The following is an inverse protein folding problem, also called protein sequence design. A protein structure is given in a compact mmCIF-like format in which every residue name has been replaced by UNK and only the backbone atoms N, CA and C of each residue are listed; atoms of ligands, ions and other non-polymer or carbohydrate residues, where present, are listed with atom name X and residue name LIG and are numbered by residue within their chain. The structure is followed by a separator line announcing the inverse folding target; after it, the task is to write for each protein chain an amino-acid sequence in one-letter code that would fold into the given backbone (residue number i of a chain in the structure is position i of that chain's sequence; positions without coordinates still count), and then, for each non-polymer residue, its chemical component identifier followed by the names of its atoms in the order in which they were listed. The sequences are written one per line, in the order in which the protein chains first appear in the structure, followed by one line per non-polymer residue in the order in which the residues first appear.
data_IF_887018440085
#
_entry.id   IF_887018440085
#
_cell.length_a   1.000
_cell.length_b   1.000
_cell.length_c   1.000
_cell.angle_alpha   90.00
_cell.angle_beta   90.00
_cell.angle_gamma   90.00
#
_symmetry.space_group_name_H-M   'P 1'
#
loop_
_entity.id
_entity.type
_entity.pdbx_description
1 polymer ?
#
# COMPACT_ATOMS: atom_id res chain seq x y z
N UNK A 1 -30.86 -27.06 53.78
CA UNK A 1 -29.73 -28.03 54.15
C UNK A 1 -28.03 -27.23 54.26
N UNK A 2 -27.46 -26.76 54.91
CA UNK A 2 -26.28 -26.06 54.68
C UNK A 2 -25.08 -27.01 54.71
N UNK A 3 -24.31 -27.39 53.70
CA UNK A 3 -22.79 -28.44 53.71
C UNK A 3 -21.88 -27.67 53.90
N UNK A 4 -21.37 -27.61 55.09
CA UNK A 4 -19.73 -26.71 55.27
C UNK A 4 -19.07 -27.73 55.05
N UNK A 5 -18.27 -27.48 53.72
CA UNK A 5 -16.74 -28.08 53.68
C UNK A 5 -15.69 -27.53 54.45
N UNK A 6 -14.55 -27.82 55.07
CA UNK A 6 -13.68 -26.77 55.39
C UNK A 6 -12.41 -27.26 54.81
N UNK A 7 -11.11 -26.65 54.05
CA UNK A 7 -9.59 -27.23 53.97
C UNK A 7 -9.22 -26.05 54.53
N UNK A 8 -7.89 -26.74 55.45
CA UNK A 8 -7.06 -26.29 56.13
C UNK A 8 -5.93 -26.15 55.29
N UNK A 9 -5.50 -24.86 54.72
CA UNK A 9 -3.76 -24.99 54.18
C UNK A 9 -3.85 -23.65 54.85
N UNK A 10 -2.29 -23.63 55.71
CA UNK A 10 -2.15 -22.04 56.17
C UNK A 10 -2.62 -20.10 56.59
N UNK A 11 -3.05 -20.33 57.79
CA UNK A 11 -3.50 -19.07 58.44
C UNK A 11 -4.33 -17.92 57.70
N UNK A 12 -5.55 -18.27 57.01
CA UNK A 12 -6.67 -17.36 56.46
C UNK A 12 -7.90 -18.23 56.15
N UNK A 13 -8.75 -17.50 57.01
CA UNK A 13 -10.28 -18.13 56.53
C UNK A 13 -10.75 -17.39 55.34
N UNK A 14 -10.89 -18.17 54.64
CA UNK A 14 -11.82 -18.13 53.32
C UNK A 14 -13.28 -18.22 53.89
N UNK A 15 -14.26 -17.42 53.87
CA UNK A 15 -15.50 -17.93 54.12
C UNK A 15 -16.53 -18.09 52.92
N UNK A 16 -17.13 -19.13 51.89
CA UNK A 16 -17.58 -19.46 50.99
C UNK A 16 -18.94 -19.41 51.31
N UNK A 17 -19.90 -18.30 51.00
CA UNK A 17 -21.01 -18.74 50.90
C UNK A 17 -21.74 -19.36 49.26
N UNK A 18 -21.73 -20.29 49.48
CA UNK A 18 -22.41 -20.83 47.99
C UNK A 18 -24.01 -20.63 48.42
N UNK A 19 -24.33 -19.66 47.20
CA UNK A 19 -25.78 -19.75 47.41
C UNK A 19 -26.59 -20.45 46.23
N UNK A 20 -27.91 -21.41 46.99
CA UNK A 20 -28.29 -22.14 46.10
C UNK A 20 -29.55 -21.30 45.26
N UNK A 21 -29.15 -20.93 44.14
CA UNK A 21 -30.18 -20.47 43.52
C UNK A 21 -30.81 -21.14 42.39
N UNK A 22 -32.39 -21.52 42.99
CA UNK A 22 -33.33 -21.90 42.39
C UNK A 22 -33.42 -21.68 40.59
N UNK A 23 -33.28 -22.30 39.75
CA UNK A 23 -33.42 -22.12 38.44
C UNK A 23 -34.78 -21.78 38.21
N UNK A 24 -35.02 -20.61 37.96
CA UNK A 24 -36.52 -20.77 36.85
C UNK A 24 -36.62 -19.23 36.66
N UNK A 25 -36.02 -19.12 35.13
CA UNK A 25 -36.33 -17.86 33.82
C UNK A 25 -35.84 -18.23 32.91
N UNK A 26 -35.78 -18.78 31.94
CA UNK A 26 -35.22 -18.31 30.73
C UNK A 26 -35.27 -16.71 30.17
N UNK A 27 -33.98 -16.07 30.84
CA UNK A 27 -33.57 -14.50 30.00
C UNK A 27 -32.93 -15.11 29.05
N UNK A 28 -33.19 -15.03 27.63
CA UNK A 28 -32.82 -14.82 26.32
C UNK A 28 -31.44 -13.89 26.60
N UNK A 29 -30.29 -14.26 26.71
CA UNK A 29 -29.05 -13.83 26.16
C UNK A 29 -29.64 -13.12 25.06
N UNK A 30 -29.37 -11.57 25.42
CA UNK A 30 -29.29 -10.62 24.75
C UNK A 30 -27.65 -10.88 23.84
N UNK A 31 -28.13 -11.12 22.49
CA UNK A 31 -25.89 -11.05 21.91
C UNK A 31 -25.46 -9.90 22.78
N UNK A 32 -24.54 -9.95 23.29
CA UNK A 32 -23.39 -8.68 24.32
C UNK A 32 -23.24 -8.19 22.58
N UNK A 33 -23.20 -7.03 22.27
CA UNK A 33 -23.06 -6.42 21.03
C UNK A 33 -21.59 -6.00 21.36
N UNK A 34 -20.46 -6.51 21.12
CA UNK A 34 -19.21 -6.15 21.40
C UNK A 34 -18.75 -5.04 20.61
N UNK A 35 -18.71 -3.73 21.39
CA UNK A 35 -18.59 -2.73 20.78
C UNK A 35 -16.98 -2.81 20.58
N UNK A 36 -17.00 -2.34 19.19
CA UNK A 36 -15.46 -2.29 18.78
C UNK A 36 -14.40 -2.02 19.48
N UNK A 37 -13.45 -1.85 19.66
CA UNK A 37 -12.80 -1.35 20.86
C UNK A 37 -12.23 0.23 20.12
N UNK A 38 -12.97 1.14 21.68
CA UNK A 38 -12.88 2.67 21.34
C UNK A 38 -11.80 2.75 20.69
N UNK A 39 -11.61 3.27 18.77
CA UNK A 39 -10.77 3.39 18.29
C UNK A 39 -10.96 5.24 18.85
N UNK A 40 -9.57 5.26 19.80
CA UNK A 40 -9.69 7.29 19.66
C UNK A 40 -9.70 7.77 18.15
N UNK A 41 -10.00 8.78 17.73
CA UNK A 41 -10.17 9.37 16.19
C UNK A 41 -8.39 9.40 15.82
N UNK A 42 -7.64 9.03 14.76
CA UNK A 42 -6.42 9.31 14.30
C UNK A 42 -7.01 10.88 14.22
N UNK A 43 -5.83 11.32 14.76
CA UNK A 43 -5.07 12.86 14.99
C UNK A 43 -4.40 13.13 14.44
N UNK A 44 -4.22 13.94 13.29
CA UNK A 44 -3.55 14.79 12.42
C UNK A 44 -2.02 15.12 13.72
N UNK A 45 -1.20 14.22 13.20
CA UNK A 45 0.14 14.94 14.02
C UNK A 45 1.30 15.57 13.48
N UNK A 46 1.47 15.52 11.90
CA UNK A 46 2.34 16.61 11.19
C UNK A 46 1.67 17.01 9.89
N UNK A 47 2.68 18.00 9.40
CA UNK A 47 2.15 18.02 8.38
C UNK A 47 3.96 17.82 7.50
N UNK A 48 3.91 17.26 6.65
CA UNK A 48 5.52 17.23 5.77
C UNK A 48 5.46 18.01 4.46
N UNK A 49 6.53 18.91 4.25
CA UNK A 49 6.92 19.54 3.07
C UNK A 49 7.88 19.54 2.80
N UNK A 50 8.57 19.62 1.64
CA UNK A 50 10.05 19.97 1.33
C UNK A 50 10.17 21.44 1.86
N UNK A 51 11.53 21.34 1.93
CA UNK A 51 11.87 22.52 2.27
C UNK A 51 12.20 23.47 1.19
N UNK A 52 12.60 23.10 -0.07
CA UNK A 52 12.42 23.92 -1.55
C UNK A 52 11.32 23.49 -2.22
N UNK A 53 10.24 22.97 -1.72
CA UNK A 53 8.68 22.90 -2.52
C UNK A 53 8.57 24.25 -3.22
N UNK A 54 7.69 24.22 -4.74
CA UNK A 54 7.61 25.26 -5.62
C UNK A 54 6.36 24.35 -5.46
N UNK A 55 5.43 25.32 -6.79
CA UNK A 55 4.03 25.22 -7.47
C UNK A 55 4.65 23.94 -8.38
N UNK A 56 3.80 23.17 -8.58
CA UNK A 56 3.97 22.28 -9.42
C UNK A 56 4.79 20.69 -9.20
N UNK A 57 5.84 20.66 -7.95
CA UNK A 57 6.53 19.77 -7.82
C UNK A 57 6.19 18.73 -7.59
N UNK A 58 4.57 18.35 -7.18
CA UNK A 58 3.62 17.36 -6.51
C UNK A 58 4.26 16.26 -5.52
N UNK A 59 4.68 17.03 -4.68
CA UNK A 59 4.97 16.19 -3.04
C UNK A 59 4.35 15.68 -2.76
N UNK A 60 4.43 14.32 -2.64
CA UNK A 60 3.09 13.75 -2.11
C UNK A 60 2.51 12.79 -2.91
N UNK A 61 2.70 12.77 -4.39
CA UNK A 61 2.12 12.07 -5.26
C UNK A 61 2.36 10.26 -5.00
N UNK A 62 3.88 10.04 -4.42
CA UNK A 62 4.30 8.80 -3.93
C UNK A 62 4.92 8.77 -2.79
N UNK A 63 4.28 7.73 -2.18
CA UNK A 63 4.49 7.84 -0.71
C UNK A 63 4.37 6.59 0.18
N UNK A 64 5.66 6.32 0.71
CA UNK A 64 6.03 4.65 1.88
C UNK A 64 6.62 5.23 2.97
N UNK A 65 6.28 3.99 3.49
CA UNK A 65 6.69 4.25 5.03
C UNK A 65 7.33 2.65 5.74
N UNK A 66 8.59 2.76 6.31
CA UNK A 66 8.92 1.58 7.09
C UNK A 66 9.60 2.28 8.30
N UNK A 67 9.20 1.17 9.25
CA UNK A 67 9.97 2.07 10.74
C UNK A 67 9.35 3.54 10.91
N UNK A 68 10.85 4.28 11.32
CA UNK A 68 10.63 5.60 11.54
C UNK A 68 11.17 6.70 10.61
N UNK A 69 10.81 5.83 9.34
CA UNK A 69 11.22 6.52 8.22
C UNK A 69 9.79 6.54 7.00
N UNK A 70 9.78 7.60 6.71
CA UNK A 70 8.46 8.13 5.71
C UNK A 70 9.39 8.69 4.04
N UNK A 71 9.04 8.07 3.19
CA UNK A 71 9.57 8.28 1.94
C UNK A 71 8.68 9.27 0.79
N UNK A 72 8.62 10.34 0.34
CA UNK A 72 7.76 11.05 -0.26
C UNK A 72 8.55 11.21 -1.70
N UNK A 73 7.80 10.95 -3.29
CA UNK A 73 8.35 11.36 -4.07
C UNK A 73 7.33 12.92 -4.44
N UNK A 74 8.18 13.74 -5.28
CA UNK A 74 7.93 14.94 -5.67
C UNK A 74 8.34 14.62 -7.69
N UNK A 75 7.71 14.40 -8.16
CA UNK A 75 8.43 14.05 -9.55
C UNK A 75 8.43 15.08 -10.36
N UNK A 76 7.63 16.43 -10.18
CA UNK A 76 7.80 17.11 -10.93
C UNK A 76 8.66 18.48 -10.64
N UNK A 77 9.56 18.09 -9.60
CA UNK A 77 10.31 18.57 -9.29
C UNK A 77 11.53 19.03 -9.86
N UNK A 78 12.10 20.35 -10.30
CA UNK A 78 13.22 20.72 -10.73
C UNK A 78 13.00 20.68 -12.23
N UNK A 79 11.99 20.95 -13.10
CA UNK A 79 11.69 20.53 -14.64
C UNK A 79 11.27 18.89 -14.56
N UNK A 80 10.64 18.66 -13.77
CA UNK A 80 10.49 17.30 -13.92
C UNK A 80 11.00 16.29 -13.48
N UNK A 81 12.66 16.90 -13.06
CA UNK A 81 13.89 15.90 -13.02
C UNK A 81 13.47 15.05 -11.71
N UNK A 82 12.70 15.64 -10.97
CA UNK A 82 11.92 14.30 -9.97
C UNK A 82 12.88 14.52 -8.68
N UNK A 83 12.31 14.46 -8.11
CA UNK A 83 13.04 13.92 -6.15
C UNK A 83 12.61 13.29 -5.07
N UNK A 84 13.33 12.67 -4.16
CA UNK A 84 12.40 11.92 -2.99
C UNK A 84 13.16 12.30 -1.78
N UNK A 85 11.97 12.54 -0.89
CA UNK A 85 12.35 13.71 0.06
C UNK A 85 11.63 12.52 1.46
N UNK A 86 13.13 12.24 2.08
CA UNK A 86 13.18 11.24 3.51
C UNK A 86 13.01 12.48 4.90
N UNK A 87 12.10 11.83 5.41
CA UNK A 87 11.78 12.25 6.62
C UNK A 87 12.15 11.25 7.53
N UNK A 88 12.91 11.60 9.01
CA UNK A 88 13.54 10.19 9.87
C UNK A 88 12.06 11.03 10.72
N UNK A 89 11.68 10.51 11.38
CA UNK A 89 10.23 10.39 12.97
C UNK A 89 11.63 11.08 13.93
N UNK A 90 11.21 12.57 14.34
CA UNK A 90 11.98 13.40 15.61
C UNK A 90 11.33 12.23 17.18
N UNK A 91 12.65 12.64 17.69
CA UNK A 91 12.52 12.19 19.47
C UNK A 91 11.40 12.58 20.01
N UNK A 92 10.66 13.70 19.39
CA UNK A 92 9.47 14.37 20.02
C UNK A 92 8.11 13.53 19.62
N UNK A 93 8.57 12.79 18.47
CA UNK A 93 7.23 11.92 17.37
C UNK A 93 7.01 13.36 16.28
N UNK A 94 5.82 12.44 15.42
CA UNK A 94 6.01 13.48 14.53
C UNK A 94 4.51 14.42 14.93
N UNK A 95 5.34 15.91 14.75
CA UNK A 95 4.35 17.24 15.24
C UNK A 95 4.66 18.58 14.43
N UNK A 96 3.74 19.29 14.42
CA UNK A 96 3.87 20.37 13.18
C UNK A 96 4.15 20.24 12.01
N UNK A 97 4.31 20.84 11.08
CA UNK A 97 5.62 21.31 9.59
C UNK A 97 6.27 20.91 10.41
N UNK A 98 6.99 19.87 9.34
CA UNK A 98 8.57 19.07 8.92
C UNK A 98 8.56 19.49 8.14
N UNK A 99 10.26 19.62 7.90
CA UNK A 99 11.20 19.34 6.69
C UNK A 99 11.68 18.37 6.37
N UNK A 100 12.37 17.85 4.85
CA UNK A 100 13.22 16.34 5.01
C UNK A 100 14.35 16.44 5.83
N UNK A 101 14.82 15.27 6.54
CA UNK A 101 15.88 15.23 6.89
C UNK A 101 16.77 14.88 5.61
N UNK A 102 16.73 14.31 4.57
CA UNK A 102 17.15 14.04 3.32
C UNK A 102 16.51 14.54 1.93
N UNK A 103 17.25 14.76 0.77
CA UNK A 103 17.10 15.03 -0.31
C UNK A 103 17.38 14.01 -1.61
N UNK A 104 16.62 12.78 -2.18
CA UNK A 104 17.66 11.95 -2.77
C UNK A 104 17.47 12.58 -4.33
N UNK A 105 18.19 12.20 -5.07
CA UNK A 105 18.09 12.66 -6.09
C UNK A 105 18.90 11.57 -7.14
N UNK A 106 18.53 11.13 -8.57
CA UNK A 106 19.26 10.67 -10.09
C UNK A 106 20.71 11.69 -10.47
N UNK A 107 21.68 10.77 -9.71
CA UNK A 107 23.08 11.49 -10.40
C UNK A 107 23.16 11.50 -11.58
N UNK A 108 22.33 10.87 -12.79
CA UNK A 108 22.54 10.98 -14.31
C UNK A 108 20.73 11.74 -14.59
N UNK A 109 19.83 11.98 -13.56
CA UNK A 109 18.71 12.76 -13.83
C UNK A 109 18.81 13.93 -14.75
N UNK A 110 17.73 13.65 -16.12
CA UNK A 110 17.33 14.57 -16.57
C UNK A 110 15.96 15.29 -16.37
N UNK A 111 15.86 16.71 -17.05
CA UNK A 111 14.71 17.82 -16.97
C UNK A 111 13.28 16.23 -18.06
N UNK A 112 12.34 15.77 -17.17
CA UNK A 112 11.52 14.47 -18.12
C UNK A 112 11.41 13.64 -17.75
N UNK A 113 12.19 13.36 -16.78
CA UNK A 113 12.88 11.56 -16.16
C UNK A 113 11.61 11.03 -15.40
N UNK A 114 11.10 12.16 -14.43
CA UNK A 114 10.02 11.76 -13.85
C UNK A 114 10.14 11.26 -12.46
N UNK A 115 11.54 10.97 -11.80
CA UNK A 115 11.90 10.28 -10.57
C UNK A 115 11.16 10.61 -10.02
N UNK A 116 11.18 9.22 -9.06
CA UNK A 116 10.08 9.59 -7.53
C UNK A 116 8.86 9.26 -8.09
N UNK A 117 8.20 8.80 -9.48
CA UNK A 117 7.17 8.38 -9.86
C UNK A 117 6.79 7.54 -8.92
N UNK A 118 7.34 6.26 -8.81
CA UNK A 118 6.90 5.14 -7.44
C UNK A 118 8.18 5.29 -6.38
N UNK A 119 7.55 5.31 -5.27
CA UNK A 119 8.69 5.19 -4.19
C UNK A 119 8.37 3.85 -3.39
N UNK A 120 9.49 2.81 -3.15
CA UNK A 120 9.44 2.31 -1.86
C UNK A 120 10.77 2.10 -1.15
N UNK A 121 10.43 1.16 -0.03
CA UNK A 121 11.23 1.73 1.10
C UNK A 121 11.12 -0.20 2.24
N UNK A 122 12.19 -0.93 2.54
CA UNK A 122 12.16 -1.18 3.22
C UNK A 122 13.42 -1.33 3.80
N UNK A 123 13.40 -1.58 5.08
CA UNK A 123 14.71 -1.49 6.52
C UNK A 123 15.46 -0.13 6.10
N UNK A 124 16.57 -0.40 5.27
CA UNK A 124 17.37 0.73 4.76
C UNK A 124 17.79 0.87 3.68
N UNK A 125 16.53 0.14 2.95
CA UNK A 125 17.14 0.40 1.64
C UNK A 125 15.54 1.20 1.32
N UNK A 126 15.63 2.72 0.14
CA UNK A 126 14.78 3.22 -0.18
C UNK A 126 15.19 2.32 -1.99
N UNK A 127 13.55 2.57 -2.81
CA UNK A 127 13.99 2.36 -4.14
C UNK A 127 12.74 3.66 -4.90
N UNK A 128 13.42 4.15 -6.15
CA UNK A 128 12.44 5.40 -6.64
C UNK A 128 12.75 4.85 -8.44
N UNK A 129 11.18 4.48 -8.39
CA UNK A 129 11.08 5.04 -10.27
C UNK A 129 11.52 6.13 -10.97
N UNK A 130 12.08 6.37 -12.44
CA UNK A 130 11.96 7.50 -13.03
C UNK A 130 11.54 6.40 -14.60
N UNK A 131 10.29 7.27 -14.57
CA UNK A 131 9.76 6.35 -15.73
C UNK A 131 9.91 6.81 -17.12
N UNK A 132 10.39 8.07 -17.09
CA UNK A 132 10.67 9.32 -18.18
C UNK A 132 12.10 8.55 -18.25
N UNK A 133 12.37 8.06 -17.84
CA UNK A 133 14.07 7.93 -18.30
C UNK A 133 14.61 6.86 -19.65
N UNK A 134 15.46 7.61 -20.16
CA UNK A 134 16.00 6.87 -21.69
C UNK A 134 14.72 6.56 -22.65
N UNK A 135 13.75 7.87 -22.83
CA UNK A 135 12.77 7.68 -23.76
C UNK A 135 11.88 7.10 -23.33
N UNK A 136 11.28 7.04 -22.02
CA UNK A 136 10.26 6.50 -21.25
C UNK A 136 10.40 4.69 -21.35
N UNK A 137 11.74 4.32 -21.38
CA UNK A 137 12.53 2.98 -21.03
C UNK A 137 12.10 2.97 -19.64
N UNK A 138 11.96 3.46 -18.94
CA UNK A 138 12.09 3.67 -17.41
C UNK A 138 13.32 3.27 -16.46
N UNK A 139 13.82 3.62 -15.55
CA UNK A 139 14.77 3.00 -14.37
C UNK A 139 14.39 3.43 -12.74
N UNK A 140 15.09 2.30 -12.47
CA UNK A 140 14.79 2.51 -10.61
C UNK A 140 16.23 2.58 -10.08
N UNK A 141 16.31 3.54 -9.22
CA UNK A 141 17.30 4.39 -8.38
C UNK A 141 17.07 3.86 -6.97
N UNK A 142 18.21 2.85 -6.71
CA UNK A 142 18.37 2.11 -5.44
C UNK A 142 19.50 2.55 -4.84
N UNK A 143 18.78 3.08 -2.88
CA UNK A 143 19.54 4.55 -2.36
C UNK A 143 19.41 3.15 -0.89
N UNK A 144 20.90 2.89 -0.39
CA UNK A 144 21.31 2.26 1.11
C UNK A 144 21.31 3.40 2.16
N UNK A 145 21.03 3.34 2.93
CA UNK A 145 20.59 4.11 4.16
C UNK A 145 22.64 4.77 4.48
N UNK A 146 23.43 5.60 4.51
CA UNK A 146 24.66 5.83 4.64
C UNK A 146 24.35 5.67 6.64
N UNK A 147 25.94 5.10 6.70
CA UNK A 147 26.08 4.99 8.31
C UNK A 147 26.08 5.82 9.13
N UNK A 148 25.72 7.08 8.59
CA UNK A 148 25.56 8.41 9.64
C UNK A 148 24.04 9.08 9.33
N UNK A 149 23.06 7.98 8.62
CA UNK A 149 21.47 7.90 8.64
C UNK A 149 21.51 8.57 7.55
N UNK A 150 20.43 9.28 6.76
CA UNK A 150 19.55 10.00 6.12
C UNK A 150 19.90 11.72 6.53
N UNK A 151 20.75 12.19 5.54
CA UNK A 151 21.18 13.70 5.57
C UNK A 151 22.00 14.40 4.00
N UNK A 152 21.20 15.71 3.82
CA UNK A 152 21.64 15.90 3.10
C UNK A 152 21.37 15.69 1.83
N UNK A 153 21.86 15.91 0.43
CA UNK A 153 21.10 15.43 -0.58
C UNK A 153 22.42 14.52 -1.18
N UNK A 154 21.66 13.14 -1.53
CA UNK A 154 22.12 12.28 -1.61
C UNK A 154 21.94 11.57 -3.47
N UNK A 155 23.22 10.71 -4.16
CA UNK A 155 22.60 9.88 -5.30
C UNK A 155 22.63 8.51 -4.70
N UNK A 156 22.12 8.18 -5.97
CA UNK A 156 21.61 6.63 -5.62
C UNK A 156 23.24 5.29 -5.58
N UNK A 157 22.86 4.72 -4.79
CA UNK A 157 23.90 3.29 -4.64
C UNK A 157 23.83 2.64 -5.87
N UNK A 158 22.77 2.32 -6.28
CA UNK A 158 22.79 1.52 -7.69
C UNK A 158 21.46 1.96 -8.74
N UNK A 159 21.75 2.10 -9.67
CA UNK A 159 20.41 1.76 -11.13
C UNK A 159 20.38 0.88 -11.55
N UNK A 160 19.28 0.35 -11.50
CA UNK A 160 18.58 -1.36 -12.48
C UNK A 160 17.63 -0.56 -13.23
N UNK A 161 18.31 -1.28 -14.30
CA UNK A 161 16.92 -1.31 -15.75
C UNK A 161 16.70 -2.85 -16.46
N UNK A 162 15.93 -3.27 -17.13
CA UNK A 162 16.00 -4.08 -17.74
C UNK A 162 16.66 -4.36 -18.86
N UNK A 163 17.30 -4.95 -19.02
CA UNK A 163 18.00 -5.42 -20.84
C UNK A 163 17.77 -5.27 -21.45
N UNK A 164 16.05 -6.35 -21.63
CA UNK A 164 15.04 -6.45 -22.92
C UNK A 164 14.30 -5.15 -22.97
N UNK A 165 14.20 -4.17 -22.19
CA UNK A 165 13.44 -3.01 -22.19
C UNK A 165 13.28 -1.75 -23.73
N UNK A 166 12.48 -1.64 -24.44
CA UNK A 166 12.28 -0.83 -25.28
C UNK A 166 11.93 0.62 -24.39
N UNK A 167 11.75 1.52 -25.87
CA UNK A 167 11.59 2.93 -25.42
C UNK A 167 10.26 2.75 -25.28
N UNK A 168 9.64 3.62 -23.68
CA UNK A 168 7.92 3.60 -23.65
C UNK A 168 7.42 2.37 -22.90
N UNK A 169 8.52 1.90 -22.60
CA UNK A 169 8.04 0.55 -21.58
C UNK A 169 7.75 0.60 -20.03
N UNK A 170 7.86 2.19 -19.77
CA UNK A 170 7.89 2.37 -18.40
C UNK A 170 7.62 1.68 -17.42
N UNK A 171 9.11 1.01 -17.30
CA UNK A 171 9.96 0.40 -16.33
C UNK A 171 10.01 1.12 -15.03
N UNK A 172 9.59 0.26 -14.05
CA UNK A 172 9.98 0.66 -12.25
C UNK A 172 8.45 1.66 -12.01
N UNK A 173 7.23 2.01 -13.42
CA UNK A 173 6.48 2.55 -12.90
C UNK A 173 5.18 2.23 -11.25
N UNK A 174 5.73 1.20 -11.26
CA UNK A 174 5.37 0.23 -9.88
C UNK A 174 6.54 -0.12 -9.09
N UNK A 175 6.67 -0.04 -8.22
CA UNK A 175 7.90 -0.59 -7.49
C UNK A 175 6.96 -1.43 -6.36
N UNK A 176 7.42 -2.83 -5.75
CA UNK A 176 7.89 -3.91 -4.54
C UNK A 176 8.78 -3.63 -4.30
N UNK A 177 9.41 -3.53 -2.56
CA UNK A 177 10.79 -4.81 -2.41
C UNK A 177 9.98 -4.96 -0.74
N UNK A 178 11.31 -6.13 -0.77
CA UNK A 178 11.53 -6.61 0.77
C UNK A 178 12.88 -6.79 1.02
N UNK A 179 13.47 -7.99 2.32
CA UNK A 179 14.54 -7.55 2.75
C UNK A 179 15.75 -8.04 1.28
N UNK A 180 15.47 -8.65 0.45
CA UNK A 180 16.36 -9.75 -0.52
C UNK A 180 15.71 -9.43 -2.28
N UNK A 181 14.73 -8.89 -2.40
CA UNK A 181 13.98 -8.90 -3.51
C UNK A 181 13.67 -7.44 -3.85
N UNK A 182 13.95 -6.75 -4.79
CA UNK A 182 12.84 -5.77 -5.60
C UNK A 182 12.45 -6.30 -6.49
N UNK A 183 11.15 -5.77 -6.83
CA UNK A 183 10.17 -5.76 -7.82
C UNK A 183 10.17 -4.19 -9.00
N UNK A 184 10.05 -4.67 -10.10
CA UNK A 184 9.71 -3.09 -11.08
C UNK A 184 8.55 -3.55 -12.27
N UNK A 185 7.57 -3.01 -12.44
CA UNK A 185 6.78 -2.98 -13.07
C UNK A 185 7.07 -2.20 -14.61
N UNK A 186 6.61 -2.71 -15.70
CA UNK A 186 6.68 -2.38 -17.35
C UNK A 186 5.27 -2.54 -17.97
N UNK A 187 4.64 -2.00 -17.32
CA UNK A 187 2.91 -2.13 -18.07
C UNK A 187 2.57 -1.89 -19.00
N UNK A 188 3.44 -1.11 -19.84
CA UNK A 188 3.38 -1.07 -21.32
C UNK A 188 4.46 -1.54 -22.38
N UNK A 189 5.08 -2.65 -22.05
CA UNK A 189 6.05 -3.40 -22.29
C UNK A 189 5.28 -4.53 -23.61
N UNK A 190 5.79 -4.63 -24.86
CA UNK A 190 4.92 -5.41 -25.71
C UNK A 190 5.75 -6.46 -25.42
N UNK A 191 4.64 -7.85 -25.13
CA UNK A 191 5.18 -9.19 -24.84
C UNK A 191 4.55 -9.56 -26.24
N UNK A 192 5.43 -10.34 -27.22
CA UNK A 192 5.27 -10.82 -28.36
C UNK A 192 4.57 -9.88 -29.57
N UNK A 193 3.22 -10.28 -29.72
CA UNK A 193 2.19 -9.54 -30.61
C UNK A 193 1.45 -8.79 -30.03
N UNK A 194 1.39 -9.50 -28.87
CA UNK A 194 0.43 -7.91 -27.50
C UNK A 194 1.15 -6.97 -27.21
N UNK A 195 1.06 -5.48 -27.43
CA UNK A 195 1.12 -4.35 -27.37
C UNK A 195 0.95 -4.25 -25.91
N UNK A 196 1.54 -3.39 -25.04
CA UNK A 196 0.77 -2.99 -23.77
C UNK A 196 0.73 -4.16 -22.53
N UNK A 197 0.94 -5.32 -22.87
CA UNK A 197 0.84 -6.48 -22.49
C UNK A 197 1.10 -6.32 -20.95
N UNK A 198 2.45 -5.32 -20.65
CA UNK A 198 3.60 -5.66 -19.61
C UNK A 198 3.83 -6.56 -18.96
N UNK A 199 4.89 -6.58 -18.08
CA UNK A 199 5.71 -7.35 -17.37
C UNK A 199 6.42 -6.83 -15.94
N UNK A 200 6.66 -7.48 -15.24
CA UNK A 200 7.29 -7.55 -13.83
C UNK A 200 8.48 -8.08 -14.02
N UNK A 201 9.56 -7.27 -13.29
CA UNK A 201 10.72 -7.83 -13.50
C UNK A 201 11.19 -7.99 -11.90
N UNK A 202 12.32 -8.76 -11.70
CA UNK A 202 12.24 -8.85 -9.90
C UNK A 202 14.03 -9.30 -9.93
N UNK A 203 14.78 -8.38 -9.15
CA UNK A 203 16.02 -8.29 -8.92
C UNK A 203 16.16 -8.97 -6.95
N UNK A 204 17.16 -9.91 -7.83
CA UNK A 204 17.61 -10.11 -5.93
C UNK A 204 18.91 -9.74 -5.69
N UNK A 205 18.77 -9.40 -4.40
CA UNK A 205 19.78 -8.29 -3.76
C UNK A 205 21.31 -9.24 -3.66
N UNK A 206 22.49 -8.25 -4.58
CA UNK A 206 23.31 -9.32 -4.32
C UNK A 206 24.09 -9.79 -3.02
N UNK A 207 24.18 -10.54 -2.59
CA UNK A 207 25.28 -10.42 -1.43
C UNK A 207 26.26 -9.56 -1.04
N UNK A 208 27.01 -8.68 -1.77
CA UNK A 208 27.88 -7.36 -1.56
C UNK A 208 27.28 -6.23 -1.84
N UNK A 209 25.63 -6.22 -1.38
CA UNK A 209 24.91 -5.01 -1.42
C UNK A 209 23.91 -5.16 -3.05
N UNK A 210 23.20 -3.81 -3.36
CA UNK A 210 23.15 -3.40 -4.76
C UNK A 210 23.52 -3.18 -5.51
N UNK A 211 23.68 -3.36 -6.50
CA UNK A 211 24.64 -2.91 -7.92
C UNK A 211 24.14 -2.10 -8.83
N UNK A 212 24.60 -1.52 -9.94
CA UNK A 212 24.00 -1.04 -10.54
C UNK A 212 23.94 -2.34 -12.04
N UNK A 213 23.03 -2.77 -12.24
CA UNK A 213 22.71 -3.67 -13.12
C UNK A 213 21.27 -3.35 -14.17
N UNK A 214 21.68 -3.96 -15.38
CA UNK A 214 20.38 -4.18 -16.61
C UNK A 214 20.23 -5.78 -16.41
N UNK A 215 21.00 -6.96 -15.33
CA UNK A 215 20.82 -8.50 -15.36
C UNK A 215 19.34 -8.29 -14.31
N UNK A 216 18.28 -8.97 -14.78
CA UNK A 216 17.10 -9.57 -13.52
C UNK A 216 17.48 -10.90 -13.36
N UNK A 217 16.79 -11.20 -12.27
CA UNK A 217 16.68 -12.52 -11.76
C UNK A 217 15.35 -12.95 -12.46
N UNK A 218 14.36 -12.10 -12.67
CA UNK A 218 13.25 -13.11 -13.20
C UNK A 218 12.74 -12.12 -14.01
N UNK A 219 12.05 -12.21 -14.98
CA UNK A 219 10.92 -11.41 -15.92
C UNK A 219 9.35 -12.21 -15.53
N UNK A 220 8.36 -12.16 -15.29
CA UNK A 220 6.81 -12.15 -15.28
C UNK A 220 5.92 -11.89 -16.12
N UNK A 221 5.29 -12.52 -16.42
CA UNK A 221 4.32 -11.84 -17.82
C UNK A 221 2.88 -13.37 -17.20
N UNK A 222 1.65 -12.61 -17.80
CA UNK A 222 0.92 -13.95 -17.78
C UNK A 222 0.41 -14.42 -19.12
N UNK A 223 0.43 -15.71 -18.51
CA UNK A 223 0.35 -16.45 -20.13
C UNK A 223 -0.85 -16.28 -20.74
N UNK A 224 -2.16 -15.74 -19.88
CA UNK A 224 -3.54 -15.45 -20.79
C UNK A 224 -3.75 -14.12 -21.18
N UNK A 225 -2.78 -13.07 -20.85
CA UNK A 225 -2.08 -11.62 -21.21
C UNK A 225 -2.55 -11.77 -22.30
N UNK A 226 -3.13 -10.43 -22.80
CA UNK A 226 -3.80 -9.81 -24.02
C UNK A 226 -3.00 -8.09 -24.12
N UNK A 227 -3.14 -7.48 -25.54
CA UNK A 227 -3.19 -6.29 -25.92
C UNK A 227 -3.83 -5.37 -24.40
N UNK A 228 -3.09 -4.57 -24.21
CA UNK A 228 -3.29 -3.31 -23.02
C UNK A 228 -3.72 -4.08 -21.86
N UNK A 229 -3.43 -5.58 -21.41
CA UNK A 229 -3.94 -6.12 -19.82
C UNK A 229 -3.08 -5.00 -18.76
N UNK A 230 -1.86 -4.13 -19.39
CA UNK A 230 -0.88 -3.77 -17.86
C UNK A 230 -0.22 -4.16 -16.98
N UNK A 231 -0.16 -5.58 -17.23
CA UNK A 231 0.58 -6.16 -16.92
C UNK A 231 1.64 -5.40 -15.54
N UNK A 232 1.63 -5.84 -14.65
CA UNK A 232 2.82 -4.80 -13.76
C UNK A 232 2.58 -3.47 -13.28
N UNK A 233 1.15 -3.03 -13.95
CA UNK A 233 0.48 -1.50 -13.09
C UNK A 233 0.51 -1.26 -11.83
N UNK A 234 0.47 -2.29 -11.28
CA UNK A 234 0.44 -2.41 -9.57
C UNK A 234 0.94 -3.47 -9.08
N UNK A 235 1.84 -3.31 -7.65
CA UNK A 235 2.87 -4.53 -7.20
C UNK A 235 2.90 -4.12 -6.26
N UNK A 236 2.44 -5.83 -5.11
CA UNK A 236 2.70 -5.88 -3.84
C UNK A 236 3.35 -7.07 -3.44
N UNK A 237 4.72 -6.84 -2.49
CA UNK A 237 5.31 -8.13 -1.91
C UNK A 237 4.96 -8.22 -0.77
N UNK A 238 4.62 -9.80 0.13
CA UNK A 238 5.03 -9.83 1.40
C UNK A 238 5.46 -11.26 1.53
N UNK A 239 5.91 -11.44 2.35
CA UNK A 239 7.34 -12.50 2.05
C UNK A 239 7.76 -13.42 0.47
N UNK A 240 7.33 -13.99 0.16
CA UNK A 240 7.31 -15.12 -0.90
C UNK A 240 6.24 -14.68 -1.88
N UNK A 241 4.88 -13.88 -1.59
CA UNK A 241 4.10 -13.92 -2.13
C UNK A 241 4.28 -12.39 -3.05
N UNK A 242 3.89 -12.24 -4.37
CA UNK A 242 3.92 -11.43 -5.10
C UNK A 242 2.56 -11.22 -5.78
N UNK A 243 2.31 -9.88 -5.35
CA UNK A 243 0.83 -9.61 -6.45
C UNK A 243 1.42 -8.87 -7.39
N UNK A 244 0.62 -8.92 -8.55
CA UNK A 244 1.01 -8.13 -10.07
C UNK A 244 -0.56 -7.49 -10.31
N UNK A 245 -1.05 -6.52 -10.46
CA UNK A 245 -2.45 -5.82 -11.17
C UNK A 245 -2.05 -5.89 -12.73
N UNK A 246 -2.96 -6.35 -13.28
CA UNK A 246 -3.19 -6.09 -14.64
C UNK A 246 -4.62 -4.89 -15.18
N UNK A 247 -4.75 -3.57 -14.31
CA UNK A 247 -5.77 -2.88 -14.89
C UNK A 247 -6.24 -2.57 -15.88
N UNK A 248 -6.19 -3.15 -16.96
CA UNK A 248 -6.00 -2.32 -18.59
C UNK A 248 -6.07 -1.32 -19.00
N UNK A 249 -5.94 -0.62 -20.06
CA UNK A 249 -6.07 0.68 -20.53
C UNK A 249 -7.46 0.68 -21.89
N UNK A 250 -8.45 0.95 -20.63
CA UNK A 250 -9.88 1.42 -21.91
C UNK A 250 -10.84 0.26 -22.04
N UNK A 251 -12.49 0.65 -22.27
CA UNK A 251 -13.51 -0.22 -21.69
C UNK A 251 -13.57 -1.29 -22.73
N UNK A 252 -12.45 -2.17 -22.53
CA UNK A 252 -12.57 -3.88 -22.98
C UNK A 252 -13.15 -4.76 -21.74
N UNK A 253 -14.24 -5.39 -22.27
CA UNK A 253 -14.50 -6.37 -21.46
C UNK A 253 -13.42 -7.34 -21.01
N UNK A 254 -13.14 -7.33 -19.56
CA UNK A 254 -12.46 -8.81 -19.39
C UNK A 254 -11.12 -8.76 -19.03
N UNK A 255 -10.37 -7.67 -19.51
CA UNK A 255 -9.04 -7.07 -19.19
C UNK A 255 -8.68 -6.78 -17.66
N UNK A 256 -9.32 -6.46 -16.80
CA UNK A 256 -8.83 -6.19 -15.28
C UNK A 256 -8.95 -6.99 -14.16
N UNK A 257 -7.65 -7.53 -13.98
CA UNK A 257 -7.07 -8.69 -13.28
C UNK A 257 -5.67 -8.48 -12.50
N UNK A 258 -5.73 -9.27 -11.46
CA UNK A 258 -4.63 -9.46 -10.31
C UNK A 258 -3.61 -11.04 -10.72
N UNK A 259 -2.69 -10.86 -10.30
CA UNK A 259 -1.79 -12.14 -10.71
C UNK A 259 -1.24 -12.20 -9.30
N UNK A 260 -0.85 -13.53 -8.55
CA UNK A 260 -0.17 -13.53 -7.93
C UNK A 260 0.20 -15.06 -7.94
N UNK A 261 1.87 -14.60 -7.98
CA UNK A 261 3.31 -15.59 -8.23
C UNK A 261 3.86 -15.85 -6.49
N UNK A 262 4.22 -17.26 -6.71
CA UNK A 262 4.37 -17.39 -5.26
C UNK A 262 6.69 -17.74 -5.65
N UNK A 263 7.45 -17.23 -4.92
CA UNK A 263 8.71 -17.21 -4.98
C UNK A 263 9.04 -18.98 -5.02
N UNK A 264 9.66 -19.62 -5.76
CA UNK A 264 9.82 -20.68 -5.72
C UNK A 264 10.90 -21.23 -4.58
N UNK A 265 11.06 -22.59 -4.19
CA UNK A 265 11.98 -22.81 -3.64
C UNK A 265 13.71 -22.62 -3.87
N UNK A 266 13.80 -22.75 -5.13
CA UNK A 266 14.97 -22.16 -6.08
C UNK A 266 15.18 -20.68 -5.83
N UNK A 267 14.30 -19.87 -5.24
CA UNK A 267 14.17 -18.45 -5.78
C UNK A 267 13.10 -18.04 -7.29
N UNK A 268 13.38 -16.90 -7.56
CA UNK A 268 12.37 -16.33 -8.62
C UNK A 268 13.00 -17.18 -10.22
N UNK A 269 11.91 -17.06 -10.75
CA UNK A 269 12.71 -17.52 -12.52
C UNK A 269 11.59 -16.65 -13.60
N UNK A 270 12.11 -16.79 -14.46
CA UNK A 270 11.26 -16.06 -15.43
C UNK A 270 10.26 -17.32 -15.83
N UNK A 271 9.01 -16.59 -15.84
CA UNK A 271 7.37 -17.19 -16.61
C UNK A 271 6.25 -16.82 -16.35
N UNK A 272 5.53 -17.47 -17.19
CA UNK A 272 4.47 -16.55 -17.31
C UNK A 272 3.36 -17.55 -16.47
N UNK A 273 3.46 -18.27 -15.94
CA UNK A 273 2.61 -19.34 -15.33
C UNK A 273 2.51 -18.61 -13.91
N UNK A 274 1.37 -17.90 -13.92
CA UNK A 274 0.92 -17.55 -12.27
C UNK A 274 0.29 -18.54 -11.63
N UNK A 275 0.31 -18.52 -9.89
CA UNK A 275 -0.43 -19.25 -9.35
C UNK A 275 -1.66 -19.36 -8.83
N UNK A 276 -2.02 -17.73 -9.02
CA UNK A 276 -3.85 -17.67 -9.31
C UNK A 276 -3.85 -16.22 -9.92
N UNK A 277 -4.81 -16.08 -10.48
CA UNK A 277 -5.92 -14.92 -10.55
C UNK A 277 -6.72 -14.86 -9.96
N UNK A 278 -6.74 -13.47 -9.96
CA UNK A 278 -7.93 -12.24 -8.71
C UNK A 278 -8.65 -12.05 -9.93
N UNK A 279 -9.94 -11.75 -9.71
CA UNK A 279 -11.01 -11.33 -9.95
C UNK A 279 -11.71 -10.43 -9.46
N UNK A 280 -13.07 -9.54 -9.87
CA UNK A 280 -13.75 -8.91 -8.91
C UNK A 280 -15.55 -9.77 -9.36
N UNK A 281 -16.14 -10.28 -8.51
CA UNK A 281 -17.15 -10.98 -8.59
C UNK A 281 -18.31 -10.27 -9.90
N UNK A 282 -18.29 -9.18 -9.45
CA UNK A 282 -19.29 -7.85 -9.79
C UNK A 282 -18.38 -7.02 -10.93
N UNK A 283 -16.87 -7.88 -11.32
CA UNK A 283 -15.98 -6.90 -12.00
C UNK A 283 -16.96 -6.75 -13.45
N UNK A 284 -16.50 -4.97 -13.97
CA UNK A 284 -16.86 -4.76 -14.96
C UNK A 284 -15.41 -4.25 -15.62
N UNK A 285 -14.86 -4.40 -17.21
CA UNK A 285 -13.39 -3.97 -17.78
C UNK A 285 -13.32 -2.43 -17.72
N UNK A 286 -14.62 -1.53 -16.93
CA UNK A 286 -14.37 -0.21 -16.94
C UNK A 286 -13.58 0.33 -15.28
N UNK A 287 -14.13 -0.99 -14.39
CA UNK A 287 -13.73 -0.67 -12.92
C UNK A 287 -12.29 -0.27 -12.61
N UNK A 288 -11.55 -0.55 -13.51
CA UNK A 288 -10.00 -0.60 -13.51
C UNK A 288 -9.74 -1.48 -12.00
N UNK A 289 -10.17 -2.85 -11.97
CA UNK A 289 -9.58 -3.60 -11.10
C UNK A 289 -8.16 -4.19 -11.01
N UNK A 290 -7.30 -3.79 -9.71
CA UNK A 290 -5.75 -4.10 -9.86
C UNK A 290 -5.42 -3.14 -10.01
N UNK A 291 -6.17 -1.54 -10.20
CA UNK A 291 -5.49 -0.35 -10.23
C UNK A 291 -4.04 -0.07 -9.43
N UNK A 292 -4.73 -0.63 -8.03
CA UNK A 292 -3.81 -0.62 -6.64
C UNK A 292 -3.81 -1.70 -6.33
N UNK A 293 -2.60 -2.28 -5.42
CA UNK A 293 -2.75 -3.52 -5.01
C UNK A 293 -1.80 -3.16 -4.04
N UNK A 294 -2.16 -4.23 -2.67
CA UNK A 294 -1.22 -4.39 -1.61
C UNK A 294 -1.72 -5.40 -0.41
N UNK A 295 -0.50 -5.81 -0.05
CA UNK A 295 -0.70 -7.51 0.60
C UNK A 295 -0.16 -7.45 2.22
N UNK A 296 -0.69 -7.72 3.39
CA UNK A 296 0.11 -7.93 4.33
C UNK A 296 -0.18 -9.48 4.79
N UNK A 297 0.47 -10.56 4.99
CA UNK A 297 0.67 -11.70 5.00
C UNK A 297 0.03 -12.58 4.11
N UNK A 298 -1.34 -12.66 4.66
CA UNK A 298 -2.34 -13.61 3.41
C UNK A 298 -3.38 -12.60 2.92
N UNK A 299 -3.27 -11.64 3.32
CA UNK A 299 -4.28 -10.65 3.01
C UNK A 299 -3.67 -9.51 1.71
N UNK A 300 -4.76 -9.85 0.86
CA UNK A 300 -4.74 -9.60 -0.60
C UNK A 300 -5.75 -8.49 -0.32
N UNK A 301 -5.47 -7.29 -1.10
CA UNK A 301 -6.12 -6.06 -1.33
C UNK A 301 -6.27 -5.00 -2.66
N UNK A 302 -7.00 -5.00 -3.27
CA UNK A 302 -7.06 -4.74 -4.84
C UNK A 302 -8.32 -3.63 -4.96
N UNK A 303 -7.43 -2.19 -5.90
CA UNK A 303 -8.84 -1.46 -5.92
C UNK A 303 -9.27 -1.28 -7.34
N UNK A 304 -10.86 -0.90 -7.29
CA UNK A 304 -11.23 -0.31 -8.66
C UNK A 304 -11.59 0.84 -8.31
N UNK A 305 -11.12 1.87 -8.87
CA UNK A 305 -11.58 3.38 -8.56
C UNK A 305 -12.24 3.54 -9.51
N UNK A 306 -12.74 3.52 -10.48
CA UNK A 306 -14.07 3.89 -11.54
C UNK A 306 -14.86 2.63 -11.08
N UNK A 307 -15.08 1.87 -10.61
CA UNK A 307 -16.01 0.79 -10.02
C UNK A 307 -17.75 2.05 -10.00
N UNK A 308 -18.54 1.94 -10.49
CA UNK A 308 -19.92 2.79 -9.87
C UNK A 308 -19.77 3.73 -10.36
N UNK A 309 -19.81 4.48 -11.29
CA UNK A 309 -19.56 6.00 -11.93
C UNK A 309 -18.22 6.53 -11.44
N UNK A 310 -17.46 5.93 -10.94
CA UNK A 310 -16.09 6.48 -10.61
C UNK A 310 -15.95 6.97 -8.85
N UNK A 311 -17.26 6.22 -8.50
CA UNK A 311 -17.62 5.76 -6.81
C UNK A 311 -16.04 4.89 -6.18
N UNK A 312 -16.07 3.92 -6.47
CA UNK A 312 -14.44 3.42 -6.47
C UNK A 312 -14.95 2.38 -5.69
N UNK A 313 -14.44 1.34 -5.38
CA UNK A 313 -14.49 -0.10 -4.57
C UNK A 313 -12.92 -0.83 -4.07
N UNK A 314 -12.94 -1.63 -3.18
CA UNK A 314 -11.64 -2.29 -3.25
C UNK A 314 -12.70 -3.89 -2.94
N UNK A 315 -11.66 -4.80 -2.88
CA UNK A 315 -11.83 -6.26 -2.93
C UNK A 315 -10.41 -6.72 -2.30
N UNK A 316 -11.29 -7.59 -1.25
CA UNK A 316 -10.45 -8.45 -0.81
C UNK A 316 -10.30 -9.51 -0.72
N UNK A 317 -9.18 -10.38 -0.82
CA UNK A 317 -9.03 -11.38 -0.48
C UNK A 317 -8.03 -12.28 0.40
N UNK A 318 -8.60 -12.83 1.32
CA UNK A 318 -8.10 -13.92 2.07
C UNK A 318 -7.85 -15.40 1.41
N UNK A 319 -6.41 -15.42 1.77
CA UNK A 319 -5.70 -16.85 1.15
C UNK A 319 -6.37 -17.84 1.68
N UNK A 320 -6.80 -19.02 0.45
CA UNK A 320 -7.08 -20.20 0.64
C UNK A 320 -6.49 -20.79 1.77
N UNK A 321 -6.79 -21.94 2.70
CA UNK A 321 -6.33 -22.93 3.20
C UNK A 321 -5.72 -23.76 2.40
N UNK A 322 -6.16 -23.89 0.98
CA UNK A 322 -5.57 -24.89 -0.23
C UNK A 322 -4.13 -24.09 -0.49
N UNK A 323 -4.00 -22.94 -0.27
CA UNK A 323 -3.41 -21.95 -0.85
C UNK A 323 -3.56 -21.43 -2.35
N UNK A 324 -3.09 -20.49 -2.46
CA UNK A 324 -3.59 -19.69 -4.11
C UNK A 324 -3.49 -20.95 -4.97
N UNK A 325 -4.05 -20.70 -5.61
CA UNK A 325 -4.75 -21.80 -7.07
C UNK A 325 -5.96 -21.48 -7.79
N UNK A 326 -5.76 -21.14 -8.92
CA UNK A 326 -6.99 -20.93 -10.33
C UNK A 326 -6.97 -19.85 -9.92
N UNK A 327 -8.66 -19.41 -10.19
CA UNK A 327 -9.20 -18.11 -10.88
C UNK A 327 -10.06 -18.08 -9.33
N UNK A 328 -10.14 -17.30 -8.45
CA UNK A 328 -10.56 -16.63 -6.92
C UNK A 328 -11.23 -15.46 -7.21
N UNK A 329 -12.44 -15.02 -6.62
CA UNK A 329 -13.38 -13.87 -6.50
C UNK A 329 -12.91 -13.59 -4.94
N UNK A 330 -13.40 -12.58 -5.09
CA UNK A 330 -13.35 -11.71 -3.19
C UNK A 330 -14.07 -12.53 -2.46
N UNK A 331 -13.24 -12.31 -1.09
CA UNK A 331 -13.87 -12.91 0.01
C UNK A 331 -14.70 -11.90 0.00
N UNK A 332 -14.55 -10.53 -0.06
CA UNK A 332 -15.17 -9.46 0.86
C UNK A 332 -15.09 -7.52 -0.14
N UNK A 333 -16.22 -7.39 -0.76
CA UNK A 333 -16.33 -6.01 -1.34
C UNK A 333 -16.73 -4.72 -0.30
N UNK A 334 -15.22 -3.84 -0.15
CA UNK A 334 -15.40 -2.85 0.40
C UNK A 334 -15.62 -1.27 0.01
N UNK A 335 -16.64 -0.53 0.39
CA UNK A 335 -16.88 0.75 -0.17
C UNK A 335 -16.65 1.76 1.07
N UNK A 336 -17.04 2.90 0.84
CA UNK A 336 -17.54 4.20 1.78
C UNK A 336 -18.76 4.36 1.95
N UNK A 337 -19.65 4.01 3.02
CA UNK A 337 -20.58 4.42 3.23
C UNK A 337 -21.11 6.12 2.79
N UNK A 338 -20.15 6.88 2.38
CA UNK A 338 -20.90 8.41 2.10
C UNK A 338 -20.17 8.22 0.40
N UNK A 339 -19.63 7.58 -0.20
CA UNK A 339 -19.17 7.70 -1.45
C UNK A 339 -20.01 8.11 -2.66
N UNK A 340 -19.43 9.48 -3.06
CA UNK A 340 -19.94 9.84 -4.38
C UNK A 340 -19.47 9.83 -5.44
N UNK A 341 -20.01 9.82 -6.98
CA UNK A 341 -19.57 9.77 -7.93
C UNK A 341 -18.40 10.84 -8.28
N UNK A 342 -17.07 10.22 -8.98
CA UNK A 342 -15.80 11.22 -8.99
C UNK A 342 -15.06 10.86 -7.63
N UNK A 343 -15.46 10.21 -6.57
CA UNK A 343 -14.69 10.12 -5.37
C UNK A 343 -13.35 9.09 -5.64
N UNK A 344 -13.98 7.98 -6.34
CA UNK A 344 -12.16 7.29 -6.71
C UNK A 344 -11.85 6.83 -5.49
N UNK A 345 -12.49 6.25 -5.13
CA UNK A 345 -12.56 5.25 -3.62
C UNK A 345 -11.55 4.44 -3.98
N UNK A 346 -10.18 3.86 -3.14
CA UNK A 346 -9.50 2.74 -4.00
C UNK A 346 -8.43 2.83 -5.14
N UNK A 347 -8.23 4.25 -5.09
CA UNK A 347 -6.72 5.01 -6.13
C UNK A 347 -5.70 4.33 -5.26
N UNK A 348 -5.57 4.28 -3.80
CA UNK A 348 -4.05 4.32 -3.34
C UNK A 348 -4.84 3.04 -2.12
N UNK A 349 -4.17 2.46 -1.91
CA UNK A 349 -4.55 1.00 -0.86
C UNK A 349 -2.72 1.07 0.05
N UNK A 350 -3.07 1.27 1.50
CA UNK A 350 -2.15 0.00 2.66
C UNK A 350 -2.80 -0.74 3.01
N UNK A 351 -2.10 -1.51 3.76
CA UNK A 351 -2.54 -2.56 4.61
C UNK A 351 -1.49 -2.99 5.64
N UNK A 352 -1.81 -2.92 6.99
CA UNK A 352 -0.76 -3.56 8.03
C UNK A 352 -1.91 -4.51 8.90
N UNK A 353 -1.26 -5.95 8.84
CA UNK A 353 -2.47 -6.50 10.03
C UNK A 353 -4.08 -6.41 9.69
N UNK A 354 -4.41 -6.18 10.38
CA UNK A 354 -5.92 -6.33 10.84
C UNK A 354 -6.77 -4.56 9.67
N UNK A 355 -5.48 -3.48 9.25
CA UNK A 355 -6.04 -2.58 9.41
C UNK A 355 -5.56 -2.15 8.21
N UNK A 356 -6.74 -1.67 6.78
CA UNK A 356 -6.46 -1.31 5.31
C UNK A 356 -6.68 -0.20 5.51
N UNK A 357 -5.95 1.00 4.91
CA UNK A 357 -6.22 2.77 4.34
C UNK A 357 -6.61 2.75 3.08
N UNK A 358 -7.40 3.71 2.82
CA UNK A 358 -7.93 3.18 1.61
C UNK A 358 -8.04 4.81 1.14
N UNK A 359 -7.00 5.55 0.11
CA UNK A 359 -7.76 6.77 -0.69
C UNK A 359 -8.87 6.86 -1.38
N UNK A 360 -9.24 7.97 -1.36
CA UNK A 360 -10.20 8.90 -2.32
C UNK A 360 -9.95 10.34 -2.59
N UNK A 361 -9.31 10.37 -3.48
CA UNK A 361 -8.28 11.91 -3.95
C UNK A 361 -9.26 12.82 -4.54
N UNK A 362 -10.46 12.24 -5.28
CA UNK A 362 -11.84 12.53 -6.13
C UNK A 362 -12.96 13.23 -5.10
N UNK A 363 -12.81 13.16 -3.87
CA UNK A 363 -13.85 13.16 -2.49
C UNK A 363 -13.92 14.24 -2.51
N UNK A 364 -15.25 14.90 -2.16
CA UNK A 364 -15.47 16.51 -2.02
C UNK A 364 -14.88 17.50 -2.81
N UNK A 365 -15.01 17.06 -4.14
CA UNK A 365 -14.39 18.52 -5.43
C UNK A 365 -12.80 18.15 -5.18
N UNK A 366 -12.74 16.71 -5.52
CA UNK A 366 -11.22 16.76 -5.41
C UNK A 366 -10.08 17.48 -3.81
N UNK A 367 -10.86 17.70 -2.80
CA UNK A 367 -10.47 17.96 -1.51
C UNK A 367 -9.98 16.70 -0.95
N UNK A 368 -10.30 15.94 -1.67
CA UNK A 368 -9.71 14.35 -1.31
C UNK A 368 -9.88 13.75 0.55
N UNK A 369 -10.20 12.24 0.20
CA UNK A 369 -10.59 11.77 2.14
C UNK A 369 -9.52 10.11 1.73
N UNK A 370 -9.33 10.03 2.79
CA UNK A 370 -8.86 8.44 3.25
C UNK A 370 -9.72 7.90 4.01
N UNK A 371 -9.35 6.66 3.88
CA UNK A 371 -10.91 5.94 5.00
C UNK A 371 -9.82 4.64 5.51
N UNK A 372 -10.18 4.57 6.93
CA UNK A 372 -9.61 3.33 7.92
C UNK A 372 -10.79 2.37 7.67
N UNK A 373 -10.59 1.19 7.64
CA UNK A 373 -10.84 -0.16 8.10
C UNK A 373 -10.17 -1.02 8.59
N UNK A 374 -10.97 -1.38 9.96
CA UNK A 374 -10.64 -2.98 11.01
C UNK A 374 -11.37 -3.70 10.31
N UNK A 375 -10.49 -5.46 10.37
CA UNK A 375 -10.54 -6.52 9.97
C UNK A 375 -11.80 -6.95 10.97
N UNK A 376 -13.15 -7.28 10.94
CA UNK A 376 -13.94 -7.66 12.13
C UNK A 376 -13.26 -8.68 12.58
N UNK A 377 -13.71 -9.22 13.92
CA UNK A 377 -13.36 -10.70 14.55
C UNK A 377 -13.88 -11.93 13.96
N UNK A 378 -14.80 -11.83 12.99
CA UNK A 378 -15.31 -13.04 12.11
C UNK A 378 -14.71 -12.59 10.90
N UNK A 379 -13.85 -12.33 10.22
CA UNK A 379 -13.29 -11.75 9.31
C UNK A 379 -13.90 -10.53 7.91
N UNK A 380 -13.11 -10.50 7.17
CA UNK A 380 -13.48 -9.69 6.80
C UNK A 380 -14.89 -10.01 5.31
N UNK A 381 -15.87 -8.82 5.93
CA UNK A 381 -17.23 -8.83 5.25
C UNK A 381 -17.55 -7.80 4.27
N UNK A 382 -18.09 -7.68 3.39
CA UNK A 382 -18.52 -7.24 2.78
C UNK A 382 -19.59 -5.79 3.51
N UNK A 383 -18.79 -4.80 3.22
CA UNK A 383 -19.33 -3.53 4.23
C UNK A 383 -18.80 -2.45 3.01
N UNK A 384 -20.07 -1.32 3.80
CA UNK A 384 -19.52 0.13 3.73
C UNK A 384 -19.28 1.28 4.73
N UNK A 385 -19.08 0.64 5.85
CA UNK A 385 -18.90 0.98 7.25
C UNK A 385 -17.17 1.42 7.61
N UNK A 386 -16.65 2.79 7.64
CA UNK A 386 -15.44 2.69 7.67
C UNK A 386 -15.46 2.85 9.80
N UNK A 387 -14.38 2.95 10.03
CA UNK A 387 -13.45 2.81 11.50
C UNK A 387 -13.34 4.58 11.80
N UNK A 388 -12.69 4.93 10.49
CA UNK A 388 -12.09 6.48 10.47
C UNK A 388 -12.52 7.08 8.85
N UNK A 389 -12.69 8.55 8.82
CA UNK A 389 -12.50 9.24 7.89
C UNK A 389 -11.44 9.91 7.97
N UNK A 390 -10.52 10.17 7.44
CA UNK A 390 -9.30 10.97 7.27
C UNK A 390 -9.08 11.96 6.31
N UNK A 391 -9.18 13.58 6.97
CA UNK A 391 -8.90 14.35 6.13
C UNK A 391 -8.25 15.36 6.44
N UNK A 392 -7.63 16.85 5.71
CA UNK A 392 -6.61 17.40 5.75
C UNK A 392 -7.54 18.47 6.55
N UNK A 393 -6.70 19.50 7.55
CA UNK A 393 -7.60 20.19 8.80
C UNK A 393 -7.26 21.87 7.16
N UNK A 394 -6.77 21.62 6.34
CA UNK A 394 -6.19 22.93 5.62
C UNK A 394 -6.21 22.32 4.29
N UNK A 395 -7.85 21.48 3.65
CA UNK A 395 -7.99 20.66 2.57
C UNK A 395 -8.59 21.90 1.78
N UNK A 396 -8.43 22.49 0.33
CA UNK A 396 -9.26 22.74 -0.69
C UNK A 396 -9.28 21.92 -1.67
N UNK A 397 -10.26 22.13 -2.21
CA UNK A 397 -10.64 21.79 -3.65
C UNK A 397 -9.56 21.60 -4.56
N UNK A 398 -9.61 20.28 -5.24
CA UNK A 398 -8.23 19.87 -6.41
C UNK A 398 -6.69 19.83 -5.25
N UNK A 399 -7.03 19.88 -4.08
CA UNK A 399 -5.76 19.09 -2.94
C UNK A 399 -5.01 17.90 -3.24
N UNK A 400 -6.44 17.00 -3.62
CA UNK A 400 -6.09 15.51 -4.26
C UNK A 400 -5.84 14.60 -2.69
N UNK A 401 -6.05 14.92 -1.28
CA UNK A 401 -5.79 14.32 0.00
C UNK A 401 -6.08 12.79 -0.05
N UNK A 402 -5.00 11.32 -0.22
CA UNK A 402 -5.83 10.66 -0.57
C UNK A 402 -5.17 9.75 -1.63
N UNK A 403 -4.19 10.86 -2.33
CA UNK A 403 -3.94 10.27 -3.99
C UNK A 403 -2.82 8.88 -3.81
N UNK A 404 -1.92 9.37 -2.54
CA UNK A 404 -1.15 7.85 -1.74
C UNK A 404 -1.21 8.00 -0.17
N UNK A 405 -0.79 6.35 -0.29
CA UNK A 405 -0.94 6.16 1.16
C UNK A 405 -0.31 5.09 1.40
N UNK A 406 0.74 5.70 3.13
CA UNK A 406 0.79 4.24 3.77
C UNK A 406 0.42 4.22 4.85
N UNK A 407 1.23 2.58 5.46
CA UNK A 407 0.73 2.81 6.58
C UNK A 407 2.02 2.02 7.56
N UNK A 408 2.62 2.16 8.98
CA UNK A 408 3.48 1.28 9.75
C UNK A 408 2.43 1.31 10.81
N UNK A 409 3.11 0.71 11.99
CA UNK A 409 2.67 0.18 13.33
C UNK A 409 1.89 1.52 13.93
N UNK A 410 2.14 2.50 13.64
CA UNK A 410 1.75 3.79 15.01
C UNK A 410 1.33 4.99 13.92
N UNK A 411 1.92 5.05 12.85
CA UNK A 411 1.16 6.06 11.85
C UNK A 411 0.90 5.92 10.14
N UNK A 412 -0.25 6.50 9.75
CA UNK A 412 -0.74 6.66 8.43
C UNK A 412 -0.04 7.81 8.27
N UNK A 413 0.14 7.85 6.69
CA UNK A 413 0.70 8.52 6.11
C UNK A 413 -0.34 9.01 4.75
N UNK A 414 -0.74 10.51 4.44
CA UNK A 414 -1.15 10.35 3.37
C UNK A 414 -0.60 11.29 2.48
N UNK A 415 -0.62 11.44 0.84
CA UNK A 415 -0.14 12.53 -0.04
C UNK A 415 -1.37 12.83 -0.38
N UNK A 416 -1.31 14.37 -0.73
CA UNK A 416 -1.92 15.37 -1.47
C UNK A 416 -1.01 16.27 -1.93
N UNK A 417 -1.21 15.62 -3.16
CA UNK A 417 -0.41 16.05 -4.41
C UNK A 417 -0.44 17.74 -4.81
N UNK A 418 -2.03 17.64 -4.97
CA UNK A 418 -2.37 19.07 -5.73
C UNK A 418 -2.38 20.03 -4.69
N UNK A 419 -1.58 19.76 -3.54
CA UNK A 419 -1.90 20.92 -2.27
C UNK A 419 -0.82 22.52 -2.84
N UNK A 420 -1.58 23.69 -2.60
CA UNK A 420 -1.06 24.86 -2.56
C UNK A 420 -0.62 25.35 -4.20
N UNK A 421 -1.36 24.83 -5.19
CA UNK A 421 -0.75 24.59 -6.77
C UNK A 421 0.07 23.94 -6.95
N UNK A 422 -0.14 22.53 -6.37
CA UNK A 422 0.70 21.55 -6.78
C UNK A 422 1.81 21.35 -6.04
N UNK A 423 2.28 22.10 -5.62
CA UNK A 423 3.20 21.85 -4.69
C UNK A 423 3.44 20.85 -3.85
N UNK A 424 2.02 20.20 -3.25
CA UNK A 424 1.90 18.96 -2.66
C UNK A 424 2.64 19.30 -1.10
N UNK A 425 1.35 18.34 -0.62
CA UNK A 425 2.14 18.35 0.99
C UNK A 425 1.79 16.51 1.13
N UNK A 426 2.17 16.15 2.59
CA UNK A 426 2.21 15.07 3.04
C UNK A 426 1.53 15.35 4.21
N UNK A 427 0.66 14.66 4.91
CA UNK A 427 0.07 14.30 6.60
C UNK A 427 -0.04 13.15 7.50
N UNK A 428 0.65 13.02 8.45
CA UNK A 428 1.09 12.09 8.91
C UNK A 428 -0.01 12.32 9.93
N UNK A 429 -0.92 11.35 10.41
CA UNK A 429 -1.84 10.84 11.17
C UNK A 429 -1.00 10.09 11.85
N UNK A 430 -0.70 10.04 13.63
CA UNK A 430 -0.17 9.04 14.47
C UNK A 430 -1.37 8.58 15.34
N UNK A 431 -1.64 7.60 15.74
CA UNK A 431 -2.83 6.72 16.48
C UNK A 431 -2.04 6.63 17.64
N UNK A 432 -2.70 7.05 18.98
CA UNK A 432 -2.84 6.29 20.08
C UNK A 432 -3.56 5.18 19.26
N UNK A 433 -3.57 3.92 19.49
CA UNK A 433 -4.18 2.74 19.26
C UNK A 433 -3.81 1.56 18.82
N UNK A 434 -3.14 0.39 20.03
CA UNK A 434 -2.93 -0.51 20.11
C UNK A 434 -3.08 -1.50 21.16
N UNK A 435 -4.25 -1.47 21.52
CA UNK A 435 -3.81 -2.82 22.97
C UNK A 435 -4.10 -4.16 22.50
N UNK A 436 -2.24 -4.47 22.04
CA UNK A 436 -2.18 -5.84 22.35
C UNK A 436 -3.14 -6.57 23.22
N UNK A 437 -3.65 -7.33 23.33
CA UNK A 437 -3.94 -8.33 24.64
C UNK A 437 -2.97 -9.32 24.20
N UNK A 438 -1.88 -8.88 25.65
CA UNK A 438 -0.88 -9.47 25.71
C UNK A 438 -2.03 -11.15 26.46
N UNK A 439 -1.65 -12.17 25.34
CA UNK A 439 -2.20 -13.62 25.55
C UNK A 439 -1.22 -14.05 26.08
N UNK A 440 -0.89 -13.86 27.46
CA UNK A 440 -0.15 -14.80 28.51
C UNK A 440 -0.27 -16.33 28.23
N UNK A 441 0.45 -16.94 27.61
CA UNK A 441 0.74 -18.53 27.06
C UNK A 441 0.92 -19.14 28.25
#
# INVERSE_FOLDING_TARGET
MRVILAFLLGSMLVVLTIGLIHTNAAQAMQPQTVTPPNLLPAALAAKLAASDGVMDDNLGYSVAANGDTIVVGAFGDNNSKGSVYVFVKPSGGWRNTLTETAKLIASDGTAGDLFSFAVAIRDDTIVAGAVGDNSSQGAAYVFVKPNGGWSGTLTETAKVTAADGGGGDAFASALAINSDTLVAGAPTQTIGPNANQGSAYIFAKPTGGWVTTSTFTAKLTAADGMTEDAFGGSLALSGDTLVVGAPGFYDEPGLDAAYIFQKPGGGWVTTSTFTAKLTASDGVGTDVFGLSATISNDVVVLGAADDDNKKGSIYIFDKPNSGWSGTLTETAKITASDRAAGDRFGVSLSVISDTIVVGAPGADSGQGSAYLFVKPNNGWVTTSTFAAKLTASDGAADNFFGFSTAINSDTVVIGAQGYDGARGAVYVFSQPLFYFPIIFR
#
